data_IF_994339233757
#
_entry.id   IF_994339233757
#
_cell.length_a   1.000
_cell.length_b   1.000
_cell.length_c   1.000
_cell.angle_alpha   90.00
_cell.angle_beta   90.00
_cell.angle_gamma   90.00
#
_symmetry.space_group_name_H-M   'P 1'
#
loop_
_entity.id
_entity.type
_entity.pdbx_description
1 polymer ?
#
# COMPACT_ATOMS: atom_id res chain seq x y z
N UNK A 1 27.75 -61.28 41.18
CA UNK A 1 28.83 -59.98 40.68
C UNK A 1 28.54 -59.70 39.39
N UNK A 2 27.82 -61.14 38.60
CA UNK A 2 27.64 -60.33 37.08
C UNK A 2 26.21 -59.67 36.79
N UNK A 3 24.94 -60.36 37.76
CA UNK A 3 23.72 -59.40 37.14
C UNK A 3 23.99 -58.14 37.76
N UNK A 4 24.19 -57.42 38.76
CA UNK A 4 24.60 -56.17 38.79
C UNK A 4 25.37 -55.38 37.58
N UNK A 5 26.13 -55.75 37.00
CA UNK A 5 27.01 -55.52 36.02
C UNK A 5 25.69 -55.44 34.53
N UNK A 6 25.06 -56.14 34.20
CA UNK A 6 24.22 -56.28 33.56
C UNK A 6 23.39 -55.17 33.37
N UNK A 7 22.71 -55.13 34.58
CA UNK A 7 21.61 -54.08 34.89
C UNK A 7 22.13 -52.37 34.96
N UNK A 8 23.28 -52.40 34.90
CA UNK A 8 24.28 -50.78 34.76
C UNK A 8 24.39 -50.87 33.52
N UNK A 9 24.68 -51.76 32.78
CA UNK A 9 25.19 -51.52 31.26
C UNK A 9 24.05 -51.31 30.80
N UNK A 10 22.29 -52.51 30.92
CA UNK A 10 21.38 -51.92 30.38
C UNK A 10 20.92 -50.60 30.97
N UNK A 11 20.91 -50.06 32.05
CA UNK A 11 20.38 -48.89 32.20
C UNK A 11 21.23 -47.50 32.04
N UNK A 12 22.31 -47.97 30.98
CA UNK A 12 23.54 -47.05 30.80
C UNK A 12 23.17 -46.88 28.94
N UNK A 13 22.51 -47.92 28.32
CA UNK A 13 21.84 -48.43 27.21
C UNK A 13 20.65 -47.85 26.96
N UNK A 14 19.71 -47.01 27.95
CA UNK A 14 18.39 -46.71 28.15
C UNK A 14 18.83 -44.82 28.21
N UNK A 15 20.03 -44.39 28.66
CA UNK A 15 19.91 -43.08 28.50
C UNK A 15 20.60 -42.77 27.02
N UNK A 16 20.94 -43.41 26.38
CA UNK A 16 21.78 -42.78 25.10
C UNK A 16 20.70 -42.95 24.40
N UNK A 17 19.55 -43.49 24.35
CA UNK A 17 18.58 -43.92 23.14
C UNK A 17 16.99 -42.79 22.91
N UNK A 18 17.80 -41.27 24.05
CA UNK A 18 16.62 -39.91 23.41
C UNK A 18 17.11 -39.33 23.49
N UNK A 19 18.56 -39.42 22.41
CA UNK A 19 18.68 -38.13 21.20
C UNK A 19 17.73 -38.48 19.90
N UNK A 20 16.51 -37.52 20.62
CA UNK A 20 15.99 -37.19 18.91
C UNK A 20 16.41 -36.26 18.93
N UNK A 21 17.49 -36.45 17.70
CA UNK A 21 17.37 -34.93 16.38
C UNK A 21 16.27 -34.69 15.93
N UNK A 22 15.27 -33.93 16.94
CA UNK A 22 14.28 -32.92 16.06
C UNK A 22 15.05 -31.78 15.26
N UNK A 23 15.98 -32.20 15.06
CA UNK A 23 16.93 -30.58 14.67
C UNK A 23 15.84 -31.36 12.69
N UNK A 24 14.93 -31.54 12.40
CA UNK A 24 14.90 -31.07 10.93
C UNK A 24 14.41 -29.92 10.95
N UNK A 25 15.49 -29.02 10.55
CA UNK A 25 15.39 -27.16 10.08
C UNK A 25 14.20 -27.39 9.44
N UNK A 26 13.26 -27.00 10.36
CA UNK A 26 11.67 -26.65 9.46
C UNK A 26 12.29 -25.31 8.54
N UNK A 27 12.20 -25.31 7.12
CA UNK A 27 12.58 -23.93 6.88
C UNK A 27 11.54 -22.94 6.89
N UNK A 28 12.29 -21.74 7.79
CA UNK A 28 11.75 -20.47 8.40
C UNK A 28 10.90 -20.17 7.03
N UNK A 29 10.02 -20.54 6.56
CA UNK A 29 9.17 -19.86 5.68
C UNK A 29 8.80 -18.33 6.07
N UNK A 30 9.48 -17.85 5.51
CA UNK A 30 9.35 -15.86 6.20
C UNK A 30 8.01 -15.39 5.15
N UNK A 31 7.16 -14.63 5.72
CA UNK A 31 6.16 -14.20 4.96
C UNK A 31 6.39 -12.89 4.43
N UNK A 32 7.16 -12.93 3.33
CA UNK A 32 7.62 -11.54 2.94
C UNK A 32 6.88 -11.32 1.41
N UNK A 33 6.33 -10.00 1.18
CA UNK A 33 6.18 -9.32 0.13
C UNK A 33 7.25 -9.18 -0.61
N UNK A 34 7.77 -9.62 -2.34
CA UNK A 34 8.11 -9.39 -2.52
C UNK A 34 8.27 -8.32 -3.95
N UNK A 35 7.30 -8.10 -4.36
CA UNK A 35 6.64 -6.76 -5.06
C UNK A 35 5.51 -6.10 -4.88
N UNK A 36 5.17 -4.64 -4.88
CA UNK A 36 3.64 -4.44 -4.59
C UNK A 36 3.55 -3.43 -5.66
N UNK A 37 2.44 -3.28 -6.75
CA UNK A 37 2.39 -2.26 -7.56
C UNK A 37 0.80 -2.42 -7.70
N UNK A 38 0.49 -0.44 -8.10
CA UNK A 38 -0.98 -0.16 -7.99
C UNK A 38 -1.39 0.63 -8.83
N UNK A 39 -2.59 0.56 -9.37
CA UNK A 39 -2.32 1.76 -10.43
C UNK A 39 -2.16 3.47 -10.62
N UNK A 40 -1.91 3.60 -11.56
CA UNK A 40 -1.36 5.36 -10.99
C UNK A 40 -0.28 5.36 -10.37
N UNK A 41 0.52 4.37 -10.29
CA UNK A 41 1.89 4.44 -9.49
C UNK A 41 2.80 5.71 -10.21
N UNK A 42 3.27 6.92 -9.01
CA UNK A 42 4.40 7.48 -9.50
C UNK A 42 5.32 7.42 -8.80
N UNK A 43 6.79 8.39 -8.98
CA UNK A 43 7.28 8.63 -8.12
C UNK A 43 6.82 10.00 -7.07
N UNK A 44 7.90 10.39 -6.44
CA UNK A 44 7.57 11.44 -5.09
C UNK A 44 7.39 12.98 -6.36
N UNK A 45 7.78 13.19 -7.51
CA UNK A 45 7.73 14.28 -8.21
C UNK A 45 6.48 13.72 -8.92
N UNK A 46 5.32 12.84 -9.03
CA UNK A 46 4.49 12.68 -9.59
C UNK A 46 4.50 11.82 -10.88
N UNK A 47 5.83 12.04 -11.95
CA UNK A 47 6.19 11.12 -13.13
C UNK A 47 5.78 9.76 -12.84
N UNK A 48 5.33 8.99 -13.79
CA UNK A 48 4.49 7.31 -14.18
C UNK A 48 6.24 7.04 -13.69
N UNK A 49 6.15 5.95 -12.63
CA UNK A 49 7.27 4.84 -11.97
C UNK A 49 6.21 3.78 -11.36
N UNK A 50 7.13 2.53 -11.32
CA UNK A 50 6.61 1.72 -10.51
C UNK A 50 7.55 0.95 -9.49
N UNK A 51 8.49 1.92 -8.97
CA UNK A 51 9.09 1.67 -7.73
C UNK A 51 8.10 1.85 -6.51
N UNK A 52 8.71 0.74 -6.33
CA UNK A 52 8.07 0.63 -4.63
C UNK A 52 9.17 0.50 -3.74
N UNK A 53 8.94 1.12 -2.50
CA UNK A 53 9.99 0.97 -1.00
C UNK A 53 9.46 0.05 -0.36
N UNK A 54 10.19 -1.35 0.17
CA UNK A 54 10.11 -2.38 0.21
C UNK A 54 10.81 -2.63 1.43
N UNK A 55 10.58 -2.39 2.84
CA UNK A 55 11.33 -2.63 3.91
C UNK A 55 11.55 -4.09 4.66
N UNK A 56 12.07 -4.79 4.29
CA UNK A 56 11.58 -6.43 4.79
C UNK A 56 11.74 -6.57 5.83
N UNK A 57 13.06 -5.73 6.85
CA UNK A 57 13.47 -5.93 8.45
C UNK A 57 12.18 -5.06 9.07
N UNK A 58 11.43 -4.03 8.26
CA UNK A 58 10.29 -3.53 9.11
C UNK A 58 9.44 -4.03 8.70
N UNK A 59 8.76 -4.50 7.44
CA UNK A 59 7.71 -5.35 7.34
C UNK A 59 6.83 -3.83 6.62
N UNK A 60 7.54 -2.77 6.35
CA UNK A 60 6.83 -1.85 5.29
C UNK A 60 6.96 -1.39 4.10
N UNK A 61 5.88 -1.05 3.44
CA UNK A 61 5.61 -0.58 1.62
C UNK A 61 5.34 0.70 2.27
N UNK A 62 6.28 0.92 1.30
CA UNK A 62 5.54 2.71 0.73
C UNK A 62 5.60 3.01 -0.52
N UNK A 63 4.70 3.98 -1.25
CA UNK A 63 5.22 3.77 -2.55
C UNK A 63 4.00 5.53 -2.94
N UNK A 64 4.10 6.20 -4.24
CA UNK A 64 3.15 7.21 -4.49
C UNK A 64 2.22 7.09 -5.74
N UNK A 65 1.27 7.52 -5.45
CA UNK A 65 0.39 7.25 -7.03
C UNK A 65 -0.06 9.13 -7.27
N UNK A 66 -0.48 8.75 -8.37
CA UNK A 66 -1.27 10.45 -8.69
C UNK A 66 -2.46 10.77 -8.35
N UNK A 67 -3.06 11.68 -9.18
CA UNK A 67 -3.92 12.81 -8.75
C UNK A 67 -4.95 12.09 -9.37
N UNK A 68 -4.93 11.10 -10.73
CA UNK A 68 -6.26 10.77 -11.66
C UNK A 68 -6.40 9.72 -11.08
N UNK A 69 -6.23 8.73 -9.64
CA UNK A 69 -6.69 7.25 -9.44
C UNK A 69 -7.15 7.83 -8.12
N UNK A 70 -8.59 7.18 -7.66
CA UNK A 70 -9.02 7.04 -6.32
C UNK A 70 -8.63 6.17 -5.37
N UNK A 71 -7.85 7.09 -4.15
CA UNK A 71 -7.40 6.41 -3.64
C UNK A 71 -7.74 5.48 -2.12
N UNK A 72 -8.98 5.69 -2.43
CA UNK A 72 -10.40 4.74 -1.61
C UNK A 72 -10.40 3.40 -2.11
N UNK A 73 -10.55 3.82 -3.52
CA UNK A 73 -10.88 2.16 -3.90
C UNK A 73 -9.62 1.86 -5.16
N UNK A 74 -8.39 2.40 -4.60
CA UNK A 74 -7.45 1.89 -5.27
C UNK A 74 -7.13 0.68 -5.56
N UNK A 75 -6.57 0.33 -7.25
CA UNK A 75 -6.49 -1.32 -7.60
C UNK A 75 -4.85 -1.42 -7.15
N UNK A 76 -4.70 -3.05 -6.60
CA UNK A 76 -3.72 -3.51 -6.86
C UNK A 76 -3.07 -4.30 -7.86
N UNK A 77 -2.43 -4.00 -8.62
CA UNK A 77 -2.14 -4.57 -10.06
C UNK A 77 -1.25 -5.59 -10.29
N UNK A 78 -0.20 -5.56 -9.23
CA UNK A 78 0.50 -6.64 -8.89
C UNK A 78 1.23 -7.39 -7.42
N UNK A 79 1.15 -8.00 -6.86
CA UNK A 79 1.55 -8.26 -5.50
C UNK A 79 1.94 -9.63 -5.15
N UNK A 80 3.69 -10.16 -5.26
CA UNK A 80 4.21 -11.24 -5.37
C UNK A 80 4.77 -11.15 -3.89
N UNK A 81 4.31 -12.53 -3.16
CA UNK A 81 4.63 -12.66 -1.81
C UNK A 81 4.82 -14.17 -1.80
N UNK A 82 5.72 -14.31 -0.91
CA UNK A 82 6.38 -15.99 -0.59
C UNK A 82 5.14 -16.65 -1.00
N UNK A 83 5.85 -17.99 -1.36
CA UNK A 83 5.19 -19.53 -1.77
C UNK A 83 4.26 -20.12 -0.53
N UNK A 84 3.21 -20.49 -0.83
CA UNK A 84 2.59 -20.82 -0.06
C UNK A 84 2.11 -20.06 1.60
N UNK A 85 1.90 -18.57 1.39
CA UNK A 85 1.72 -17.43 2.38
C UNK A 85 -0.06 -17.10 1.21
N UNK A 86 -0.85 -17.14 2.63
CA UNK A 86 -2.35 -17.09 2.48
C UNK A 86 -2.42 -15.35 2.95
N UNK A 87 -2.80 -14.38 2.34
CA UNK A 87 -3.14 -12.96 2.62
C UNK A 87 -4.32 -12.97 3.00
N UNK A 88 -4.43 -11.92 4.34
CA UNK A 88 -5.30 -11.19 4.92
C UNK A 88 -5.20 -9.99 5.21
N UNK A 89 -6.22 -9.37 4.67
CA UNK A 89 -6.54 -8.41 4.75
C UNK A 89 -8.10 -7.59 5.65
N UNK A 90 -8.57 -6.40 6.26
CA UNK A 90 -9.51 -6.01 6.70
C UNK A 90 -10.45 -6.19 5.58
N UNK A 91 -11.50 -7.00 5.72
CA UNK A 91 -12.80 -6.94 5.19
C UNK A 91 -13.52 -5.55 4.81
N UNK A 92 -13.66 -4.52 5.79
CA UNK A 92 -14.00 -3.66 5.67
C UNK A 92 -13.24 -2.24 4.56
N UNK A 93 -11.55 -2.55 4.71
CA UNK A 93 -11.14 -2.15 3.06
C UNK A 93 -11.24 -1.92 2.33
N UNK A 94 -11.84 -3.59 1.59
CA UNK A 94 -11.92 -3.95 0.10
C UNK A 94 -13.47 -3.54 -0.55
N UNK A 95 -12.90 -3.40 -1.29
CA UNK A 95 -14.25 -2.73 -2.37
C UNK A 95 -15.33 -3.85 -2.49
N UNK A 96 -14.52 -5.30 -2.67
CA UNK A 96 -15.40 -6.32 -2.38
C UNK A 96 -14.54 -7.34 -1.82
N UNK A 97 -14.86 -7.60 -0.19
CA UNK A 97 -13.72 -8.81 0.07
C UNK A 97 -13.97 -10.08 -0.37
N UNK A 98 -15.40 -10.36 -0.75
CA UNK A 98 -15.57 -11.92 -1.19
C UNK A 98 -14.81 -12.28 -2.51
N UNK A 99 -14.20 -11.33 -3.46
CA UNK A 99 -13.82 -10.90 -4.26
C UNK A 99 -11.78 -10.84 -4.22
N UNK A 100 -11.73 -10.60 -3.17
CA UNK A 100 -10.31 -10.24 -3.06
C UNK A 100 -9.42 -11.89 -3.30
N UNK A 101 -8.20 -11.61 -4.08
CA UNK A 101 -7.28 -12.95 -3.98
C UNK A 101 -6.86 -12.86 -2.58
N UNK A 102 -6.92 -13.92 -2.14
CA UNK A 102 -6.07 -15.06 -1.02
C UNK A 102 -4.68 -15.02 -1.26
N UNK A 103 -4.07 -14.76 -2.32
CA UNK A 103 -2.72 -15.25 -2.88
C UNK A 103 -2.27 -14.28 -3.82
N UNK A 104 -0.77 -13.99 -3.89
CA UNK A 104 -0.22 -13.46 -4.59
C UNK A 104 -0.32 -13.63 -6.45
N UNK A 105 -0.30 -12.54 -7.00
CA UNK A 105 -0.47 -12.52 -8.53
C UNK A 105 0.83 -11.66 -9.23
N UNK A 106 0.61 -11.73 -10.26
CA UNK A 106 1.93 -11.11 -11.41
C UNK A 106 1.10 -10.07 -11.89
N UNK A 107 0.11 -9.88 -12.32
CA UNK A 107 -0.91 -9.20 -12.86
C UNK A 107 -2.28 -9.33 -12.71
N UNK A 108 -2.89 -8.42 -13.11
CA UNK A 108 -4.41 -8.49 -13.05
C UNK A 108 -5.08 -9.35 -14.05
N UNK A 109 -4.12 -9.77 -15.67
CA UNK A 109 -4.78 -10.78 -16.47
C UNK A 109 -4.43 -12.30 -15.61
N UNK A 110 -3.46 -12.32 -14.70
CA UNK A 110 -3.30 -13.35 -14.24
C UNK A 110 -4.20 -14.24 -13.14
N UNK A 111 -5.57 -13.38 -12.74
CA UNK A 111 -6.49 -13.37 -11.94
C UNK A 111 -7.82 -13.67 -12.76
N UNK A 112 -8.39 -14.38 -11.78
CA UNK A 112 -10.63 -14.91 -12.58
C UNK A 112 -10.53 -13.48 -12.52
N UNK A 113 -11.25 -12.99 -13.52
CA UNK A 113 -11.96 -11.76 -14.42
C UNK A 113 -13.20 -11.14 -13.05
N UNK A 114 -13.25 -11.80 -12.30
CA UNK A 114 -14.63 -12.24 -11.15
C UNK A 114 -13.33 -11.62 -10.01
N UNK A 115 -12.69 -11.20 -9.82
CA UNK A 115 -11.51 -10.63 -8.72
C UNK A 115 -11.69 -9.91 -8.90
N UNK A 116 -11.59 -8.60 -7.57
CA UNK A 116 -11.40 -7.72 -7.08
C UNK A 116 -10.19 -7.30 -6.02
N UNK A 117 -9.30 -6.19 -6.49
CA UNK A 117 -7.82 -5.92 -6.02
C UNK A 117 -8.30 -4.55 -5.31
N UNK A 118 -9.46 -3.98 -4.98
CA UNK A 118 -9.62 -2.70 -4.71
C UNK A 118 -9.58 -2.98 -3.53
N UNK A 119 -8.89 -1.45 -2.98
CA UNK A 119 -8.50 -1.36 -1.79
C UNK A 119 -8.60 0.36 -0.67
N UNK A 120 -9.03 0.74 -0.02
CA UNK A 120 -8.78 2.10 0.82
C UNK A 120 -7.40 2.08 0.94
N UNK A 121 -6.86 2.90 0.29
CA UNK A 121 -5.84 3.31 1.17
C UNK A 121 -5.51 4.74 1.89
N UNK A 122 -6.83 5.40 1.71
CA UNK A 122 -6.57 7.11 2.20
C UNK A 122 -6.13 6.91 3.56
N UNK A 123 -5.97 5.68 4.31
CA UNK A 123 -4.71 5.25 5.65
C UNK A 123 -4.19 4.07 5.13
N UNK A 124 -3.39 4.14 6.06
CA UNK A 124 -2.17 3.00 6.59
C UNK A 124 -3.13 1.90 5.98
N UNK A 125 -2.63 0.69 5.44
CA UNK A 125 -3.39 -0.57 5.31
C UNK A 125 -2.42 -1.58 6.17
N UNK A 126 -3.16 -2.50 6.65
CA UNK A 126 -1.95 -3.69 7.44
C UNK A 126 -3.01 -5.00 6.20
N UNK A 127 -1.86 -5.47 5.90
CA UNK A 127 -1.94 -6.95 5.37
C UNK A 127 -1.04 -7.95 6.19
N UNK A 128 -1.91 -9.02 6.25
CA UNK A 128 -1.36 -9.95 7.15
C UNK A 128 -0.91 -11.47 5.44
N UNK A 129 -0.01 -11.57 5.96
CA UNK A 129 0.61 -13.30 5.28
C UNK A 129 0.94 -13.76 6.68
N UNK A 130 0.01 -15.25 6.15
CA UNK A 130 -0.10 -16.34 6.82
C UNK A 130 0.62 -17.57 6.55
N UNK A 131 1.52 -17.86 6.78
CA UNK A 131 2.12 -19.11 6.22
C UNK A 131 1.75 -20.40 7.99
N UNK A 132 3.19 -20.21 8.44
CA UNK A 132 3.08 -20.77 9.99
C UNK A 132 2.62 -20.45 10.73
N UNK A 133 3.16 -19.04 10.50
CA UNK A 133 3.04 -17.82 11.74
C UNK A 133 1.96 -16.41 10.92
N UNK A 134 1.76 -15.42 11.67
CA UNK A 134 1.16 -14.17 10.68
C UNK A 134 2.25 -13.38 10.74
N UNK A 135 2.41 -12.47 9.43
CA UNK A 135 3.57 -11.52 9.20
C UNK A 135 2.77 -10.30 9.03
N UNK A 136 2.73 -9.34 9.65
CA UNK A 136 2.04 -8.02 9.41
C UNK A 136 2.83 -7.19 8.64
N UNK A 137 2.43 -6.87 7.32
CA UNK A 137 2.95 -5.66 6.40
C UNK A 137 2.09 -4.91 6.75
N UNK A 138 2.92 -3.64 6.88
CA UNK A 138 2.17 -2.38 6.89
C UNK A 138 2.48 -1.19 5.61
N UNK A 139 1.51 -0.67 5.10
CA UNK A 139 1.32 -0.75 3.37
C UNK A 139 0.96 1.19 3.56
N UNK A 140 1.79 1.94 3.42
CA UNK A 140 1.48 3.67 3.27
C UNK A 140 1.90 3.98 1.88
N UNK A 141 0.55 4.45 1.38
CA UNK A 141 0.19 5.07 0.25
C UNK A 141 0.00 6.74 -0.17
N UNK A 142 1.04 7.63 -0.74
CA UNK A 142 0.98 8.55 -0.92
C UNK A 142 0.51 9.31 -1.66
N UNK A 143 -1.20 9.86 -2.43
CA UNK A 143 -1.48 10.77 -3.30
C UNK A 143 -0.46 12.21 -3.89
N UNK A 144 0.14 11.79 -4.19
CA UNK A 144 0.68 13.56 -5.32
C UNK A 144 -0.40 14.08 -5.80
N UNK A 145 -1.16 15.28 -5.50
CA UNK A 145 -1.84 16.31 -5.92
C UNK A 145 -1.21 17.37 -6.60
N UNK A 146 -1.43 17.71 -7.65
CA UNK A 146 -0.99 18.16 -8.61
C UNK A 146 -1.89 19.68 -8.70
N UNK A 147 -1.74 20.92 -7.75
CA UNK A 147 -2.22 21.65 -7.69
C UNK A 147 -2.21 22.71 -8.45
N UNK A 148 -3.16 23.33 -9.08
CA UNK A 148 -3.35 24.39 -10.02
C UNK A 148 -4.79 25.31 -9.93
N UNK A 149 -4.26 26.79 -9.89
CA UNK A 149 -5.28 27.60 -10.41
C UNK A 149 -4.43 28.56 -10.96
N UNK A 150 -5.48 28.87 -11.96
CA UNK A 150 -5.22 29.76 -13.30
C UNK A 150 -6.53 30.66 -13.02
N UNK A 151 -6.11 32.57 -12.98
CA UNK A 151 -7.44 33.41 -13.21
C UNK A 151 -6.81 34.44 -14.37
N UNK A 152 -7.59 35.10 -14.99
CA UNK A 152 -8.05 36.28 -15.67
C UNK A 152 -6.69 37.06 -15.25
N UNK A 153 -5.66 37.63 -16.06
CA UNK A 153 -4.86 38.38 -15.34
C UNK A 153 -3.95 38.10 -14.42
N UNK A 154 -3.63 36.57 -14.30
CA UNK A 154 -2.54 36.31 -13.38
C UNK A 154 -1.05 36.92 -13.69
N UNK A 155 -0.56 36.90 -11.90
CA UNK A 155 1.06 37.27 -12.27
C UNK A 155 1.34 36.24 -11.61
N UNK A 156 0.92 36.21 -10.28
CA UNK A 156 1.67 35.02 -9.50
C UNK A 156 0.36 34.28 -8.67
N UNK A 157 0.65 33.43 -8.56
CA UNK A 157 -0.48 32.02 -7.15
C UNK A 157 0.80 31.98 -6.28
N UNK A 158 -0.23 31.71 -5.28
CA UNK A 158 1.12 30.90 -3.60
C UNK A 158 -0.25 30.09 -3.27
N UNK A 159 0.20 28.79 -3.37
CA UNK A 159 -0.74 27.84 -2.80
C UNK A 159 0.04 27.22 -1.39
N UNK A 160 -0.21 27.51 -0.03
CA UNK A 160 0.05 27.36 1.09
C UNK A 160 -0.83 26.06 1.18
N UNK A 161 -0.22 24.69 1.35
CA UNK A 161 -1.56 23.68 1.47
C UNK A 161 -0.99 23.78 3.59
N UNK A 162 -0.07 23.85 4.04
CA UNK A 162 -0.47 23.54 5.39
C UNK A 162 -0.95 24.57 6.34
N UNK A 163 -1.45 26.06 5.84
CA UNK A 163 -2.75 26.61 6.75
C UNK A 163 -3.51 26.95 5.32
N UNK A 164 -3.98 25.59 4.78
CA UNK A 164 -5.01 26.18 3.58
C UNK A 164 -5.19 27.16 2.91
N UNK A 165 -4.12 28.02 2.42
CA UNK A 165 -4.58 29.16 1.95
C UNK A 165 -3.74 29.24 0.35
N UNK A 166 -4.87 30.19 -0.09
CA UNK A 166 -4.10 30.55 -1.82
C UNK A 166 -4.39 31.90 -1.82
N UNK A 167 -3.21 32.36 -2.56
CA UNK A 167 -2.94 33.82 -2.43
C UNK A 167 -2.55 34.21 -4.20
N UNK A 168 -3.49 35.15 -4.80
CA UNK A 168 -3.29 34.99 -6.02
C UNK A 168 -3.07 36.53 -6.26
N UNK A 169 -2.16 36.63 -7.26
CA UNK A 169 -1.61 37.89 -7.77
C UNK A 169 -2.27 38.47 -8.81
N UNK A 170 -2.71 39.57 -9.31
CA UNK A 170 -3.64 40.07 -10.58
C UNK A 170 -2.29 41.48 -10.93
N UNK A 171 -2.77 41.49 -12.06
CA UNK A 171 -2.20 42.66 -12.58
C UNK A 171 -3.00 44.15 -12.26
N UNK A 172 -2.26 45.18 -12.13
CA UNK A 172 -2.47 46.75 -11.30
C UNK A 172 -4.09 47.23 -12.70
N UNK A 173 -5.27 47.18 -11.13
CA UNK A 173 -6.50 47.75 -12.47
C UNK A 173 -7.42 47.13 -12.94
N UNK A 174 -7.21 45.62 -12.15
CA UNK A 174 -8.15 44.42 -12.19
C UNK A 174 -9.07 44.56 -11.34
N UNK A 175 -9.85 44.51 -11.50
CA UNK A 175 -11.62 44.52 -10.33
C UNK A 175 -11.48 43.01 -9.98
N UNK A 176 -11.60 43.25 -8.27
CA UNK A 176 -11.39 41.48 -7.66
C UNK A 176 -12.81 41.13 -7.72
N UNK A 177 -14.04 42.03 -7.48
CA UNK A 177 -14.88 41.54 -7.57
C UNK A 177 -15.58 40.45 -8.41
N UNK A 178 -14.63 40.79 -10.21
CA UNK A 178 -15.23 40.07 -11.00
C UNK A 178 -13.89 39.41 -11.79
N UNK A 179 -12.94 38.58 -10.90
CA UNK A 179 -12.04 37.48 -11.93
C UNK A 179 -13.17 36.70 -11.71
N UNK A 180 -11.97 36.16 -13.52
CA UNK A 180 -11.91 34.49 -14.28
C UNK A 180 -11.77 34.20 -13.64
N UNK A 181 -12.27 33.05 -13.07
CA UNK A 181 -11.08 31.46 -13.03
C UNK A 181 -10.94 30.42 -14.15
N UNK A 182 -10.19 30.78 -14.84
CA UNK A 182 -9.80 29.38 -15.41
C UNK A 182 -9.62 28.14 -15.06
N UNK A 183 -9.44 28.08 -14.48
CA UNK A 183 -8.34 26.34 -13.92
C UNK A 183 -8.34 26.82 -12.02
N UNK A 184 -9.48 25.70 -12.00
CA UNK A 184 -9.31 25.67 -10.31
C UNK A 184 -9.27 23.86 -9.74
N UNK A 185 -7.63 23.41 -9.39
CA UNK A 185 -7.97 22.12 -9.10
C UNK A 185 -7.02 22.17 -7.83
N UNK A 186 -7.61 21.98 -6.54
CA UNK A 186 -6.91 22.24 -5.06
C UNK A 186 -6.66 20.66 -4.82
N UNK A 187 -7.57 19.91 -5.15
CA UNK A 187 -7.69 17.96 -4.98
C UNK A 187 -7.64 16.86 -6.01
N UNK A 188 -7.35 15.74 -5.82
CA UNK A 188 -7.35 14.85 -6.90
C UNK A 188 -8.36 15.00 -7.81
N UNK A 189 -9.00 13.94 -8.80
CA UNK A 189 -9.60 14.31 -10.10
C UNK A 189 -10.76 14.10 -9.36
N UNK A 190 -11.13 13.07 -8.43
CA UNK A 190 -12.19 12.79 -7.53
C UNK A 190 -12.87 13.71 -6.69
N UNK A 191 -12.00 14.38 -6.40
CA UNK A 191 -12.58 15.82 -5.59
C UNK A 191 -13.31 16.41 -6.00
N UNK A 192 -14.43 17.65 -5.25
CA UNK A 192 -15.37 18.36 -5.50
C UNK A 192 -15.36 19.84 -5.12
N UNK A 193 -15.16 20.45 -5.85
CA UNK A 193 -15.09 22.19 -5.64
C UNK A 193 -16.55 22.46 -4.94
N UNK A 194 -17.42 23.53 -3.99
CA UNK A 194 -18.58 23.81 -3.72
C UNK A 194 -18.19 25.08 -3.14
N UNK A 195 -18.82 26.21 -3.96
CA UNK A 195 -19.73 26.48 -5.29
C UNK A 195 -18.12 26.15 -6.26
N UNK A 196 -18.59 25.99 -6.93
CA UNK A 196 -17.65 25.26 -8.18
C UNK A 196 -16.81 26.89 -8.99
N UNK A 197 -16.01 27.49 -8.89
CA UNK A 197 -15.16 28.88 -9.20
C UNK A 197 -15.07 28.69 -10.74
N UNK A 198 -15.30 28.09 -11.45
CA UNK A 198 -15.43 27.94 -13.03
C UNK A 198 -16.28 28.01 -13.54
N UNK A 199 -17.74 27.35 -12.56
CA UNK A 199 -18.95 27.94 -13.46
C UNK A 199 -19.60 29.08 -13.74
N UNK A 200 -19.79 28.82 -15.28
CA UNK A 200 -20.35 30.18 -15.57
C UNK A 200 -21.96 30.10 -15.23
N UNK A 201 -22.76 31.32 -14.75
CA UNK A 201 -24.04 31.46 -14.20
C UNK A 201 -24.61 31.63 -15.71
#
# INVERSE_FOLDING_TARGET
>A
MTNKILYYLFCLLLVTACKIENDIPYPIVDGSIQTFEVEGQCDANGNSSTQTTINKNDRTIALYVNDTVDITELRITKLTVTNDATLVIDSALCSNYSKFPTAGFESLEALPVSTDTRVDFSQSVQMTLRTYQDYVWKIDVQQIINREIEVEQQQKVVIDEINHNVIIYVAPGQSLSQIKVKTFKLGGTHGTVVPDPTATE
#
